data_IF_151655188223
#
_entry.id   IF_151655188223
#
_cell.length_a   1.000
_cell.length_b   1.000
_cell.length_c   1.000
_cell.angle_alpha   90.00
_cell.angle_beta   90.00
_cell.angle_gamma   90.00
#
_symmetry.space_group_name_H-M   'P 1'
#
loop_
_entity.id
_entity.type
_entity.pdbx_description
1 polymer ?
#
# COMPACT_ATOMS: atom_id res chain seq x y z
N UNK A 1 -11.28 3.77 0.02
CA UNK A 1 -10.22 4.05 0.66
C UNK A 1 -9.86 3.20 1.63
N UNK A 2 -10.36 2.69 2.32
CA UNK A 2 -10.01 2.13 3.84
C UNK A 2 -9.86 0.65 3.08
N UNK A 3 -9.68 0.04 1.81
CA UNK A 3 -9.26 -0.49 1.34
C UNK A 3 -7.74 -0.66 0.95
N UNK A 4 -7.88 0.58 0.93
CA UNK A 4 -6.26 1.16 0.13
C UNK A 4 -5.23 1.26 1.19
N UNK A 5 -5.96 1.90 1.93
CA UNK A 5 -4.90 1.80 3.62
C UNK A 5 -4.57 0.23 4.51
N UNK A 6 -5.89 -0.54 4.04
CA UNK A 6 -5.61 -2.06 4.82
C UNK A 6 -4.51 -2.54 3.74
N UNK A 7 -4.24 -2.57 2.43
CA UNK A 7 -3.89 -3.01 1.59
C UNK A 7 -2.29 -2.08 1.54
N UNK A 8 -2.09 -0.96 1.85
CA UNK A 8 -0.86 -0.48 2.48
C UNK A 8 -0.37 -1.18 3.81
N UNK A 9 -0.89 -1.05 4.45
CA UNK A 9 -0.85 -2.06 6.01
C UNK A 9 -0.28 -2.79 5.77
N UNK A 10 -0.79 -3.52 5.23
CA UNK A 10 -0.46 -5.16 5.59
C UNK A 10 0.81 -5.08 4.47
N UNK A 11 0.89 -4.13 3.56
CA UNK A 11 2.28 -3.99 2.59
C UNK A 11 3.44 -3.61 3.60
N UNK A 12 3.38 -2.98 4.68
CA UNK A 12 4.00 -2.32 5.37
C UNK A 12 4.51 -3.65 6.22
N UNK A 13 3.64 -4.37 6.55
CA UNK A 13 3.73 -5.46 7.72
C UNK A 13 4.32 -6.75 7.38
N UNK A 14 4.04 -7.01 5.72
CA UNK A 14 4.44 -8.10 5.45
C UNK A 14 5.12 -8.13 3.83
N UNK A 15 6.20 -8.05 3.70
CA UNK A 15 7.28 -7.82 2.37
C UNK A 15 7.09 -8.55 1.50
N UNK A 16 6.32 -10.00 1.62
CA UNK A 16 6.60 -10.84 0.60
C UNK A 16 4.59 -10.60 0.10
N UNK A 17 3.87 -10.17 0.96
CA UNK A 17 2.64 -9.04 0.45
C UNK A 17 3.10 -7.97 -0.41
N UNK A 18 4.08 -7.17 0.18
CA UNK A 18 4.24 -6.20 -0.35
C UNK A 18 4.84 -6.48 -2.24
N UNK A 19 5.89 -7.56 -2.12
CA UNK A 19 6.37 -8.33 -3.44
C UNK A 19 5.04 -8.08 -4.36
N UNK A 20 3.79 -9.13 -3.98
CA UNK A 20 2.71 -9.04 -5.03
C UNK A 20 2.29 -7.58 -5.33
N UNK A 21 1.98 -6.86 -4.07
CA UNK A 21 1.32 -5.34 -4.53
C UNK A 21 2.20 -5.01 -5.66
N UNK A 22 3.51 -4.83 -5.72
CA UNK A 22 4.43 -4.03 -5.91
C UNK A 22 4.30 -4.38 -7.94
N UNK A 23 4.57 -5.55 -8.02
CA UNK A 23 4.25 -6.49 -8.87
C UNK A 23 3.37 -7.00 -9.62
N UNK A 24 2.47 -6.94 -8.76
CA UNK A 24 0.90 -7.63 -9.07
C UNK A 24 -0.21 -6.48 -8.54
N UNK A 25 0.03 -5.24 -8.81
CA UNK A 25 -0.82 -4.06 -8.21
C UNK A 25 -2.41 -4.50 -9.16
N UNK A 26 -2.05 -4.70 -10.21
CA UNK A 26 -3.74 -5.16 -10.84
C UNK A 26 -4.52 -6.16 -10.60
N UNK A 27 -3.89 -7.33 -10.05
CA UNK A 27 -4.32 -8.30 -9.25
C UNK A 27 -4.90 -8.40 -8.61
N UNK A 28 -4.20 -7.45 -7.28
CA UNK A 28 -4.44 -6.66 -5.59
C UNK A 28 -5.62 -6.09 -6.33
N UNK A 29 -5.86 -5.33 -6.89
CA UNK A 29 -6.97 -4.37 -7.76
C UNK A 29 -8.19 -5.20 -7.71
N UNK A 30 -8.14 -6.12 -8.31
CA UNK A 30 -9.32 -7.23 -8.56
C UNK A 30 -9.72 -7.60 -7.63
N UNK A 31 -8.75 -8.56 -6.69
CA UNK A 31 -8.73 -9.05 -6.02
C UNK A 31 -9.89 -8.36 -4.66
N UNK A 32 -9.09 -6.91 -4.43
CA UNK A 32 -9.98 -6.66 -3.68
C UNK A 32 -11.61 -5.32 -3.68
N UNK A 33 -11.50 -5.66 -5.49
CA UNK A 33 -12.78 -5.16 -5.96
C UNK A 33 -13.19 -3.41 -5.72
N UNK A 34 -11.31 -2.93 -6.45
CA UNK A 34 -11.40 -1.66 -6.31
C UNK A 34 -11.87 -0.58 -7.22
N UNK A 35 -12.53 0.48 -6.86
CA UNK A 35 -12.63 1.06 -8.03
C UNK A 35 -11.96 1.23 -9.21
N UNK A 36 -11.96 1.77 -9.93
CA UNK A 36 -11.15 2.49 -11.38
C UNK A 36 -10.05 3.63 -10.74
N UNK A 37 -10.54 4.49 -9.75
CA UNK A 37 -9.82 5.34 -9.14
C UNK A 37 -8.87 4.74 -7.82
N UNK A 38 -9.45 4.12 -6.94
CA UNK A 38 -8.85 3.37 -6.38
C UNK A 38 -7.19 2.64 -7.26
N UNK A 39 -7.63 2.04 -7.96
CA UNK A 39 -6.73 1.21 -8.63
C UNK A 39 -5.66 1.74 -8.92
N UNK A 40 -6.03 3.68 -9.57
CA UNK A 40 -5.07 4.44 -10.25
C UNK A 40 -4.00 5.09 -8.92
N UNK A 41 -4.82 5.25 -7.85
CA UNK A 41 -3.88 5.92 -6.32
C UNK A 41 -3.42 4.25 -6.42
N UNK A 42 -3.70 2.94 -6.31
CA UNK A 42 -2.89 2.03 -5.88
C UNK A 42 -1.72 1.62 -7.08
N UNK A 43 -1.83 2.06 -8.21
CA UNK A 43 -0.56 1.45 -8.98
C UNK A 43 0.23 2.67 -9.19
N UNK A 44 -0.41 3.88 -8.66
CA UNK A 44 0.62 5.46 -8.81
C UNK A 44 1.55 5.66 -7.54
N UNK A 45 0.38 6.75 -6.63
CA UNK A 45 1.35 7.13 -5.26
C UNK A 45 1.28 6.29 -4.69
N UNK A 46 0.71 5.07 -4.46
CA UNK A 46 0.59 4.36 -3.07
C UNK A 46 1.76 3.32 -3.60
N UNK A 47 1.77 2.99 -4.49
CA UNK A 47 2.79 2.09 -5.57
C UNK A 47 4.33 2.18 -4.87
N UNK A 48 4.14 3.62 -4.78
CA UNK A 48 5.91 4.61 -5.19
C UNK A 48 6.39 4.58 -3.70
N UNK A 49 5.13 4.99 -2.65
CA UNK A 49 5.62 4.93 -1.27
C UNK A 49 5.94 3.40 -1.05
N UNK A 50 5.57 2.29 -1.50
CA UNK A 50 5.56 1.00 -0.96
C UNK A 50 7.27 0.80 -1.43
N UNK A 51 7.53 1.25 -2.59
CA UNK A 51 8.93 0.92 -3.17
C UNK A 51 9.67 1.88 -2.31
N UNK A 52 9.55 3.16 -1.65
CA UNK A 52 10.13 3.69 -0.75
C UNK A 52 10.84 2.98 0.28
N UNK A 53 10.05 2.01 0.75
CA UNK A 53 10.05 1.46 2.34
C UNK A 53 11.11 1.09 1.97
N UNK A 54 12.18 0.60 3.08
CA UNK A 54 13.41 -0.19 3.90
C UNK A 54 12.44 -1.76 3.63
N UNK A 55 13.80 -2.53 3.00
CA UNK A 55 13.57 -3.82 3.05
C UNK A 55 13.98 -4.83 3.86
N UNK A 56 13.80 -5.51 4.83
CA UNK A 56 12.32 -4.94 5.13
C UNK A 56 11.94 -3.76 6.02
N UNK A 57 11.02 -3.58 6.15
CA UNK A 57 10.55 -2.52 7.33
C UNK A 57 11.05 -3.42 8.75
N UNK A 58 11.90 -2.64 9.64
CA UNK A 58 12.10 -3.25 10.93
C UNK A 58 10.66 -2.87 11.86
N UNK A 59 10.14 -4.39 12.50
CA UNK A 59 8.84 -4.24 13.16
C UNK A 59 8.99 -2.87 14.33
N UNK A 60 9.59 -1.97 14.61
CA UNK A 60 9.79 -1.66 15.50
C UNK A 60 9.22 0.15 14.48
N UNK A 61 9.29 -0.15 13.32
CA UNK A 61 8.70 1.17 12.66
C UNK A 61 7.31 0.77 11.80
N UNK A 62 7.03 -0.29 11.90
CA UNK A 62 5.53 -0.71 11.41
C UNK A 62 5.07 -0.20 11.42
N UNK A 63 4.65 0.67 12.48
CA UNK A 63 3.09 1.44 12.77
C UNK A 63 3.31 2.90 12.72
N UNK A 64 4.50 3.47 12.30
CA UNK A 64 5.05 4.63 12.08
C UNK A 64 5.07 4.74 10.57
N UNK A 65 5.42 3.50 9.93
CA UNK A 65 5.13 3.68 8.51
C UNK A 65 4.06 3.43 7.99
N UNK A 66 3.19 2.40 8.72
CA UNK A 66 1.31 2.59 8.34
C UNK A 66 0.87 3.98 8.47
N UNK A 67 0.54 4.25 9.72
CA UNK A 67 0.14 5.65 9.95
C UNK A 67 0.54 7.06 8.95
N UNK A 68 1.91 6.97 8.72
CA UNK A 68 2.47 8.01 7.46
C UNK A 68 2.25 7.49 6.10
N UNK A 69 2.06 6.54 6.04
CA UNK A 69 1.02 5.92 4.44
C UNK A 69 -0.53 6.17 4.35
N UNK A 70 -0.97 6.03 5.40
CA UNK A 70 -2.54 6.05 5.78
C UNK A 70 -2.75 7.56 5.87
N UNK A 71 -2.00 8.50 6.15
CA UNK A 71 -1.92 9.72 6.40
C UNK A 71 -1.93 10.49 4.75
N UNK A 72 -0.91 9.96 4.33
CA UNK A 72 -0.97 10.21 2.73
C UNK A 72 -1.81 9.38 1.63
N UNK A 73 -2.39 8.58 1.80
CA UNK A 73 -3.97 7.78 0.89
C UNK A 73 -4.90 9.29 1.68
N UNK A 74 -4.70 9.14 2.74
CA UNK A 74 -6.02 10.19 3.48
C UNK A 74 -5.66 11.82 2.71
N UNK A 75 -5.16 11.82 2.30
CA UNK A 75 -4.56 13.58 2.06
C UNK A 75 -5.01 13.20 0.06
N UNK A 76 -5.24 12.18 -0.63
CA UNK A 76 -5.31 12.59 -2.03
C UNK A 76 -6.59 12.14 -2.22
N UNK A 77 -7.47 12.97 -1.13
CA UNK A 77 -9.13 12.94 -1.56
C UNK A 77 -9.38 14.08 -0.54
#
# INVERSE_FOLDING_TARGET
MDKLIDISNRAVADYGFRQAVLYGATDIANKWSLSKDEAALLSGTVLTELRALPVPVQPADVSTEQARLAEIIKGLF
#
